data_IF_981538422513
#
_entry.id   IF_981538422513
#
_cell.length_a   1.000
_cell.length_b   1.000
_cell.length_c   1.000
_cell.angle_alpha   90.00
_cell.angle_beta   90.00
_cell.angle_gamma   90.00
#
_symmetry.space_group_name_H-M   'P 1'
#
loop_
_entity.id
_entity.type
_entity.pdbx_description
1 polymer ?
#
# COMPACT_ATOMS: atom_id res chain seq x y z
N UNK A 1 -6.63 -22.11 -24.84
CA UNK A 1 -6.98 -22.57 -23.40
C UNK A 1 -5.21 -20.75 -23.06
N UNK A 2 -5.07 -19.54 -22.67
CA UNK A 2 -3.66 -19.00 -22.51
C UNK A 2 -3.76 -18.75 -21.17
N UNK A 3 -3.28 -19.15 -21.10
CA UNK A 3 -2.65 -19.48 -19.30
C UNK A 3 -2.29 -17.92 -19.07
N UNK A 4 -3.20 -17.00 -18.38
CA UNK A 4 -2.36 -15.84 -17.84
C UNK A 4 -2.02 -15.47 -16.82
N UNK A 5 -0.66 -15.61 -16.67
CA UNK A 5 0.35 -15.81 -15.73
C UNK A 5 0.69 -14.24 -15.33
N UNK A 6 -0.50 -13.42 -14.22
CA UNK A 6 -0.07 -12.46 -13.75
C UNK A 6 1.42 -12.28 -12.96
N UNK A 7 2.55 -11.73 -13.60
CA UNK A 7 3.67 -11.70 -12.57
C UNK A 7 3.96 -10.33 -12.33
N UNK A 8 4.34 -10.13 -10.49
CA UNK A 8 4.73 -9.29 -10.46
C UNK A 8 6.47 -9.72 -10.60
N UNK A 9 6.94 -8.65 -11.81
CA UNK A 9 8.56 -8.37 -11.84
C UNK A 9 9.37 -8.07 -10.55
N UNK A 10 9.37 -9.59 -9.63
CA UNK A 10 10.52 -9.07 -8.72
C UNK A 10 11.74 -8.92 -9.16
N UNK A 11 12.09 -7.96 -8.75
CA UNK A 11 13.37 -6.96 -9.26
C UNK A 11 13.99 -8.02 -7.68
N UNK A 12 15.01 -9.07 -7.55
CA UNK A 12 15.47 -9.75 -6.16
C UNK A 12 16.33 -8.84 -6.23
N UNK A 13 16.27 -7.52 -5.43
CA UNK A 13 17.41 -6.75 -4.92
C UNK A 13 19.01 -7.35 -3.99
N UNK A 14 18.72 -8.52 -3.46
CA UNK A 14 19.37 -9.09 -2.81
C UNK A 14 20.36 -9.70 -3.72
N UNK A 15 20.32 -10.20 -4.66
CA UNK A 15 21.06 -10.73 -5.77
C UNK A 15 21.73 -9.39 -6.66
N UNK A 16 21.32 -8.70 -7.05
CA UNK A 16 21.80 -7.79 -7.60
C UNK A 16 21.11 -7.99 -8.91
N UNK A 17 20.32 -6.86 -9.31
CA UNK A 17 19.52 -6.66 -10.14
C UNK A 17 18.60 -7.65 -11.30
N UNK A 18 18.23 -9.00 -11.11
CA UNK A 18 18.15 -9.49 -11.95
C UNK A 18 16.82 -10.15 -11.88
N UNK A 19 16.07 -10.37 -13.10
CA UNK A 19 14.71 -11.17 -13.12
C UNK A 19 15.06 -12.46 -12.11
N UNK A 20 13.60 -12.98 -11.42
CA UNK A 20 13.96 -14.39 -10.93
C UNK A 20 13.86 -15.51 -12.17
N UNK A 21 13.54 -16.63 -11.33
CA UNK A 21 13.64 -17.46 -12.37
C UNK A 21 12.20 -18.21 -12.70
N UNK A 22 11.10 -17.78 -12.67
CA UNK A 22 9.97 -17.42 -12.97
C UNK A 22 9.65 -16.49 -14.16
N UNK A 23 9.77 -15.15 -14.24
CA UNK A 23 10.15 -14.26 -15.26
C UNK A 23 11.05 -14.75 -16.07
N UNK A 24 12.08 -15.06 -16.12
CA UNK A 24 13.13 -15.88 -16.96
C UNK A 24 12.53 -17.54 -17.45
N UNK A 25 11.54 -17.74 -17.34
CA UNK A 25 11.04 -19.02 -17.78
C UNK A 25 10.08 -18.48 -18.96
N UNK A 26 9.15 -17.67 -18.58
CA UNK A 26 8.12 -16.73 -19.14
C UNK A 26 8.75 -16.23 -20.19
N UNK A 27 9.93 -15.74 -20.33
CA UNK A 27 10.11 -15.05 -21.40
C UNK A 27 10.55 -16.03 -22.70
N UNK A 28 11.36 -17.19 -21.97
CA UNK A 28 11.92 -17.80 -22.84
C UNK A 28 11.09 -18.63 -23.44
N UNK A 29 9.89 -18.56 -23.12
CA UNK A 29 8.48 -19.69 -23.50
C UNK A 29 7.51 -18.91 -24.81
N UNK A 30 7.92 -17.77 -24.48
CA UNK A 30 7.55 -16.86 -25.07
C UNK A 30 5.29 -16.27 -24.37
N UNK A 31 5.64 -16.75 -23.47
CA UNK A 31 4.11 -16.85 -22.50
C UNK A 31 4.06 -15.08 -22.06
N UNK A 32 3.10 -14.73 -22.58
CA UNK A 32 2.31 -13.19 -22.28
C UNK A 32 2.44 -12.74 -20.31
N UNK A 33 3.25 -11.81 -20.42
CA UNK A 33 3.62 -11.60 -19.00
C UNK A 33 2.81 -9.76 -19.01
N UNK A 34 1.65 -9.56 -17.90
CA UNK A 34 1.51 -8.24 -17.44
C UNK A 34 2.01 -7.85 -16.21
N UNK A 35 2.40 -6.83 -16.78
CA UNK A 35 2.91 -5.80 -15.61
C UNK A 35 1.98 -4.80 -14.70
N UNK A 36 2.13 -4.12 -13.80
CA UNK A 36 0.88 -3.50 -13.25
C UNK A 36 1.63 -1.94 -13.55
N UNK A 37 3.07 -1.58 -13.93
CA UNK A 37 3.34 -0.04 -14.14
C UNK A 37 4.32 0.08 -15.23
N UNK A 38 4.08 0.89 -15.68
CA UNK A 38 5.15 1.68 -16.53
C UNK A 38 6.32 1.26 -16.65
N UNK A 39 6.53 1.04 -14.88
CA UNK A 39 7.80 0.91 -14.36
C UNK A 39 8.69 -0.33 -14.19
N UNK A 40 7.43 -1.15 -13.97
CA UNK A 40 7.50 -2.77 -14.14
C UNK A 40 7.97 -2.96 -15.65
N UNK A 41 7.54 -2.31 -16.73
CA UNK A 41 7.65 -2.65 -17.88
C UNK A 41 9.18 -2.50 -18.39
N UNK A 42 9.47 -1.26 -17.97
CA UNK A 42 10.95 -0.49 -17.97
C UNK A 42 11.93 -1.81 -17.59
N UNK A 43 11.60 -1.89 -16.30
CA UNK A 43 12.56 -3.18 -15.57
C UNK A 43 13.00 -4.13 -16.19
N UNK A 44 11.46 -4.85 -16.52
CA UNK A 44 11.10 -5.91 -17.56
C UNK A 44 12.16 -5.78 -18.50
N UNK A 45 11.89 -4.79 -19.29
CA UNK A 45 12.87 -4.64 -20.79
C UNK A 45 14.21 -4.43 -20.53
N UNK A 46 14.65 -3.56 -19.46
CA UNK A 46 16.00 -3.45 -18.97
C UNK A 46 16.24 -4.96 -18.59
N UNK A 47 16.16 -5.46 -17.95
CA UNK A 47 16.54 -6.83 -17.47
C UNK A 47 16.50 -8.07 -18.37
N UNK A 48 15.80 -8.39 -18.80
CA UNK A 48 15.31 -9.25 -20.19
C UNK A 48 16.53 -9.17 -21.09
N UNK A 49 16.83 -7.66 -21.19
CA UNK A 49 17.75 -7.52 -22.56
C UNK A 49 17.29 -7.68 -24.17
N UNK A 50 15.70 -8.35 -23.85
CA UNK A 50 14.92 -8.73 -25.11
C UNK A 50 14.09 -7.16 -25.64
N UNK A 51 14.25 -7.01 -26.93
CA UNK A 51 13.46 -5.99 -27.29
C UNK A 51 12.03 -6.91 -27.95
N UNK A 52 11.81 -7.68 -28.20
CA UNK A 52 10.67 -8.28 -28.33
C UNK A 52 9.63 -9.42 -27.31
N UNK A 53 9.46 -8.48 -26.11
CA UNK A 53 8.35 -9.39 -25.03
C UNK A 53 7.25 -9.65 -25.20
N UNK A 54 6.38 -10.02 -25.17
CA UNK A 54 4.66 -10.42 -25.13
C UNK A 54 4.39 -9.71 -23.77
N UNK A 55 4.08 -8.05 -23.67
CA UNK A 55 3.94 -7.78 -22.11
C UNK A 55 2.31 -7.32 -22.60
N UNK A 56 1.70 -6.75 -21.36
CA UNK A 56 0.75 -6.12 -21.39
C UNK A 56 1.37 -4.67 -20.03
N UNK A 57 0.49 -3.62 -20.09
CA UNK A 57 0.59 -2.64 -18.82
C UNK A 57 -1.37 -2.67 -18.35
N UNK A 58 -1.28 -3.31 -17.24
CA UNK A 58 -2.58 -3.51 -17.04
C UNK A 58 -2.42 -3.23 -15.14
N UNK A 59 -3.26 -2.12 -14.82
CA UNK A 59 -3.01 -1.68 -13.84
C UNK A 59 -3.41 -3.05 -12.61
N UNK A 60 -3.36 -2.83 -11.01
CA UNK A 60 -4.50 -3.23 -10.29
C UNK A 60 -5.76 -2.80 -9.98
N UNK A 61 -6.93 -2.68 -10.12
CA UNK A 61 -7.57 -2.09 -9.26
C UNK A 61 -8.20 -1.87 -8.44
N UNK A 62 -8.85 -1.10 -7.92
CA UNK A 62 -9.44 -1.16 -6.14
C UNK A 62 -9.86 -2.33 -6.40
N UNK A 63 -9.78 -3.07 -4.67
CA UNK A 63 -10.17 -4.54 -4.31
C UNK A 63 -11.86 -4.05 -3.19
N UNK A 64 -12.52 -3.44 -4.13
CA UNK A 64 -14.13 -3.58 -3.82
C UNK A 64 -14.74 -4.64 -2.97
N UNK A 65 -13.63 -5.50 -3.05
CA UNK A 65 -15.04 -6.74 -2.34
C UNK A 65 -14.54 -6.33 -0.18
N UNK A 66 -13.86 -5.30 -0.36
CA UNK A 66 -13.37 -5.35 1.25
C UNK A 66 -14.96 -4.00 1.56
N UNK A 67 -15.82 -3.28 0.57
CA UNK A 67 -16.71 -2.50 1.22
C UNK A 67 -18.16 -3.74 1.43
N UNK A 68 -17.85 -4.72 1.04
CA UNK A 68 -18.89 -5.84 1.39
C UNK A 68 -18.78 -5.99 2.81
N UNK A 69 -18.17 -6.38 3.29
CA UNK A 69 -17.48 -6.49 4.73
C UNK A 69 -18.40 -5.32 6.17
N UNK A 70 -19.61 -6.29 6.77
CA UNK A 70 -19.79 -4.98 7.71
C UNK A 70 -19.31 -5.17 8.76
N UNK A 71 -18.97 -3.88 9.81
CA UNK A 71 -18.01 -3.92 10.63
C UNK A 71 -18.24 -4.77 12.16
N UNK A 72 -17.02 -5.08 12.14
CA UNK A 72 -17.27 -5.62 13.65
C UNK A 72 -16.45 -5.51 14.70
N UNK A 73 -16.51 -6.24 15.61
CA UNK A 73 -16.12 -5.80 17.11
C UNK A 73 -14.72 -5.96 17.00
N UNK A 74 -13.50 -5.66 17.47
CA UNK A 74 -12.69 -5.51 17.41
C UNK A 74 -11.96 -5.48 19.11
N UNK A 75 -12.03 -6.67 19.87
CA UNK A 75 -11.56 -6.48 21.47
C UNK A 75 -10.76 -5.39 21.72
N UNK A 76 -9.33 -5.40 21.14
CA UNK A 76 -8.31 -4.75 21.26
C UNK A 76 -8.35 -3.13 21.23
N UNK A 77 -9.08 -2.70 20.12
CA UNK A 77 -9.85 -1.39 20.27
C UNK A 77 -10.65 -0.55 21.10
N UNK A 78 -11.44 -1.53 21.78
CA UNK A 78 -12.33 -1.63 23.01
C UNK A 78 -13.37 0.18 23.11
N UNK A 79 -13.78 0.34 21.43
CA UNK A 79 -14.47 1.22 20.71
C UNK A 79 -13.47 2.69 20.50
N UNK A 80 -12.32 2.39 20.30
CA UNK A 80 -11.36 3.59 19.76
C UNK A 80 -11.47 3.64 18.38
N UNK A 81 -11.96 5.13 18.16
CA UNK A 81 -12.22 5.65 16.05
C UNK A 81 -10.73 6.90 16.28
N UNK A 82 -10.86 7.58 14.52
CA UNK A 82 -10.02 8.84 14.65
C UNK A 82 -8.64 8.01 15.28
N UNK A 83 -7.67 7.21 14.73
CA UNK A 83 -6.46 6.59 14.77
C UNK A 83 -5.68 6.68 13.75
N UNK A 84 -4.00 6.64 14.08
CA UNK A 84 -3.53 6.54 12.69
C UNK A 84 -3.48 4.85 12.68
N UNK A 85 -2.84 4.25 11.38
CA UNK A 85 -3.36 2.69 11.44
C UNK A 85 -2.35 2.54 10.69
N UNK A 86 -1.21 1.89 11.12
CA UNK A 86 -0.39 0.58 10.77
C UNK A 86 -1.31 -0.84 10.17
N UNK A 87 -1.02 -1.32 9.26
CA UNK A 87 -1.85 -2.31 8.78
C UNK A 87 -0.96 -3.73 8.08
N UNK A 88 -1.18 -4.87 7.90
CA UNK A 88 -0.30 -6.09 7.25
C UNK A 88 0.83 -6.59 8.43
N UNK A 89 1.20 -7.75 7.28
CA UNK A 89 2.77 -8.68 8.08
C UNK A 89 3.35 -7.86 8.81
N UNK A 90 3.93 -7.64 9.66
CA UNK A 90 5.03 -6.91 10.70
C UNK A 90 6.54 -7.63 10.13
N UNK A 91 7.19 -7.09 9.19
CA UNK A 91 8.49 -7.16 8.41
C UNK A 91 9.40 -6.35 8.61
N UNK A 92 10.52 -6.36 8.78
CA UNK A 92 11.53 -5.38 8.88
C UNK A 92 11.42 -4.21 7.72
N UNK A 93 10.96 -4.33 6.44
CA UNK A 93 11.03 -3.67 5.44
C UNK A 93 10.18 -2.80 4.82
N UNK A 94 9.24 -3.29 6.13
CA UNK A 94 7.90 -1.87 6.04
C UNK A 94 8.07 -0.61 7.46
N UNK A 95 9.18 -0.95 8.17
CA UNK A 95 9.80 0.04 8.76
C UNK A 95 8.78 0.40 10.15
N UNK A 96 8.71 -0.37 10.50
CA UNK A 96 8.40 -0.24 11.62
C UNK A 96 8.74 0.11 13.00
N UNK A 97 9.89 -0.02 12.57
CA UNK A 97 10.77 0.73 13.75
C UNK A 97 10.61 2.51 13.51
N UNK A 98 10.58 2.86 12.06
CA UNK A 98 10.64 4.64 11.84
C UNK A 98 9.20 5.11 12.37
N UNK A 99 8.23 4.38 12.34
CA UNK A 99 7.24 4.87 13.07
C UNK A 99 6.70 4.86 14.73
N UNK A 100 7.37 4.04 14.87
CA UNK A 100 7.93 3.77 16.32
C UNK A 100 8.90 5.37 16.75
N UNK A 101 10.29 5.92 15.90
CA UNK A 101 10.30 7.30 16.34
C UNK A 101 9.69 8.12 16.25
N UNK A 102 9.05 8.26 14.81
CA UNK A 102 7.68 9.31 14.40
C UNK A 102 6.81 9.21 15.71
N UNK A 103 6.30 8.41 16.38
CA UNK A 103 5.80 8.32 17.55
C UNK A 103 6.12 8.92 19.00
N UNK A 104 7.35 8.81 18.93
CA UNK A 104 8.29 9.73 20.73
C UNK A 104 8.46 11.27 19.83
N UNK A 105 8.12 11.91 18.62
CA UNK A 105 8.87 12.93 18.35
C UNK A 105 7.02 13.94 18.10
N UNK A 106 5.80 12.43 17.66
CA UNK A 106 4.60 13.37 18.12
C UNK A 106 4.25 13.30 19.31
N UNK A 107 4.72 12.90 20.20
CA UNK A 107 4.85 12.80 21.77
C UNK A 107 4.93 14.57 22.59
N UNK A 108 6.88 14.62 21.94
CA UNK A 108 7.09 16.17 21.85
C UNK A 108 6.46 17.00 21.34
N UNK A 109 5.53 16.86 20.53
CA UNK A 109 4.63 17.91 19.76
C UNK A 109 3.30 17.74 20.63
N UNK A 110 3.18 16.92 21.72
CA UNK A 110 1.23 17.31 22.13
C UNK A 110 0.16 16.43 21.64
N UNK A 111 1.14 15.35 20.98
CA UNK A 111 0.14 14.34 19.68
C UNK A 111 -0.33 13.16 20.70
N UNK A 112 -2.10 13.13 21.05
CA UNK A 112 -2.66 12.17 22.15
C UNK A 112 -3.07 10.90 21.36
N UNK A 113 -2.96 11.15 19.97
CA UNK A 113 -4.39 10.22 18.94
C UNK A 113 -3.74 8.47 19.28
N UNK A 114 -3.93 7.48 18.96
CA UNK A 114 -3.54 6.24 18.98
C UNK A 114 -2.36 5.73 17.58
N UNK A 115 -1.82 4.85 17.92
CA UNK A 115 -1.49 4.54 16.73
C UNK A 115 -1.93 3.48 17.04
N UNK A 116 -2.31 2.20 15.89
CA UNK A 116 -3.03 1.33 15.84
C UNK A 116 -2.36 0.00 15.33
N UNK A 117 -1.69 -0.55 15.41
CA UNK A 117 -0.98 -1.58 14.73
C UNK A 117 -1.39 -2.96 14.33
N UNK A 118 -1.69 -3.20 13.11
CA UNK A 118 -2.69 -4.60 12.95
C UNK A 118 -1.89 -6.12 12.09
N UNK A 119 -1.74 -6.61 12.38
CA UNK A 119 -0.83 -7.60 12.06
C UNK A 119 -0.18 -8.91 12.53
N UNK A 120 0.32 -9.61 11.83
CA UNK A 120 1.08 -11.00 12.40
C UNK A 120 2.51 -10.32 12.06
N UNK A 121 3.34 -10.59 12.99
CA UNK A 121 4.63 -10.63 12.95
C UNK A 121 5.38 -10.35 13.63
N UNK A 122 6.60 -10.25 13.55
CA UNK A 122 8.00 -9.53 14.71
C UNK A 122 9.04 -8.91 14.10
N UNK A 123 9.40 -7.99 14.82
CA UNK A 123 10.32 -6.62 14.44
C UNK A 123 11.33 -6.40 15.74
N UNK A 124 12.48 -6.02 15.75
CA UNK A 124 13.05 -5.86 16.92
C UNK A 124 12.83 -4.79 17.81
N UNK A 125 11.98 -3.88 16.95
CA UNK A 125 11.39 -2.38 18.06
C UNK A 125 10.30 -3.36 18.92
N UNK A 126 9.29 -4.36 18.54
CA UNK A 126 7.84 -4.51 18.98
C UNK A 126 7.68 -4.68 20.79
N UNK A 127 8.80 -5.26 21.29
CA UNK A 127 9.05 -5.26 22.72
C UNK A 127 8.91 -3.36 23.27
N UNK A 128 9.38 -2.80 22.60
CA UNK A 128 9.53 -1.45 23.14
C UNK A 128 7.75 -0.63 22.57
N UNK A 129 7.17 -1.21 21.72
CA UNK A 129 6.16 -0.20 20.88
C UNK A 129 5.05 -1.43 21.77
N UNK A 130 5.10 -2.37 22.21
CA UNK A 130 4.02 -3.37 23.06
C UNK A 130 4.03 -2.53 24.53
N UNK A 131 5.43 -1.66 25.14
CA UNK A 131 5.44 -1.23 26.21
C UNK A 131 4.86 0.45 26.19
N UNK A 132 4.67 1.17 25.01
CA UNK A 132 4.15 2.18 24.85
C UNK A 132 2.77 2.71 24.68
N UNK A 133 2.44 3.41 25.68
CA UNK A 133 0.95 3.92 25.64
C UNK A 133 0.09 4.19 24.49
N UNK A 134 1.03 5.25 23.54
CA UNK A 134 0.22 6.11 21.91
C UNK A 134 0.58 4.55 21.06
N UNK A 135 0.66 3.36 21.92
CA UNK A 135 -0.32 2.06 20.21
C UNK A 135 -0.79 1.24 21.25
N UNK A 136 -1.66 0.93 20.09
CA UNK A 136 -2.69 -0.55 20.38
C UNK A 136 -1.98 -1.52 19.70
N UNK A 137 -1.83 -2.58 19.81
CA UNK A 137 -0.83 -3.81 19.54
C UNK A 137 -1.98 -4.81 19.12
N UNK A 138 -2.13 -5.20 17.85
CA UNK A 138 -3.21 -6.15 17.19
C UNK A 138 -2.23 -7.22 16.42
N UNK A 139 -1.36 -8.23 17.06
CA UNK A 139 -0.43 -8.24 17.15
C UNK A 139 -0.69 -10.00 16.42
N UNK A 140 -1.34 -10.45 15.51
CA UNK A 140 -1.99 -12.03 14.74
C UNK A 140 -2.50 -11.29 13.67
N UNK A 141 -3.25 -12.55 12.53
CA UNK A 141 -3.69 -12.55 11.85
C UNK A 141 -5.47 -11.82 11.85
N UNK A 142 -5.23 -10.49 10.58
CA UNK A 142 -6.29 -9.70 10.60
C UNK A 142 -6.86 -10.21 9.28
N UNK A 143 -8.48 -10.78 9.86
CA UNK A 143 -9.58 -11.35 9.15
C UNK A 143 -9.90 -10.02 8.41
N UNK A 144 -10.29 -10.31 7.05
CA UNK A 144 -10.80 -9.03 5.99
C UNK A 144 -12.06 -7.89 6.57
N UNK A 145 -12.76 -8.61 7.59
CA UNK A 145 -13.77 -7.79 8.05
C UNK A 145 -13.24 -6.97 8.89
N UNK A 146 -12.43 -7.32 9.57
CA UNK A 146 -11.47 -6.79 10.77
C UNK A 146 -11.02 -5.24 9.90
N UNK A 147 -10.17 -6.01 8.37
CA UNK A 147 -9.39 -4.96 7.97
C UNK A 147 -10.26 -3.64 7.56
N UNK A 148 -11.29 -3.83 6.92
CA UNK A 148 -12.40 -3.06 6.70
C UNK A 148 -13.07 -2.19 7.84
N UNK A 149 -12.81 -3.40 9.29
CA UNK A 149 -13.03 -1.99 10.05
C UNK A 149 -12.66 -0.99 10.57
N UNK A 150 -11.27 -1.36 10.81
CA UNK A 150 -10.12 -0.23 10.89
C UNK A 150 -9.89 0.25 9.94
N UNK A 151 -9.98 -0.24 8.77
CA UNK A 151 -9.64 1.68 8.20
C UNK A 151 -11.05 2.29 8.38
N UNK A 152 -12.38 1.59 7.85
CA UNK A 152 -13.30 2.93 8.17
C UNK A 152 -13.23 3.74 9.65
N UNK A 153 -12.58 3.47 10.61
CA UNK A 153 -12.35 3.60 12.14
C UNK A 153 -11.17 4.41 12.08
N UNK A 154 -10.30 4.30 11.70
CA UNK A 154 -8.81 5.42 11.63
C UNK A 154 -9.16 6.39 10.42
N UNK A 155 -8.19 7.29 11.24
CA UNK A 155 -7.93 8.88 10.35
C UNK A 155 -7.33 8.70 9.22
N UNK A 156 -6.18 8.09 8.87
CA UNK A 156 -5.30 7.71 7.87
C UNK A 156 -4.04 6.68 8.06
N UNK A 157 -3.92 5.89 6.95
CA UNK A 157 -3.17 4.61 6.83
C UNK A 157 -1.58 5.33 6.88
N UNK A 158 -0.94 4.95 7.51
CA UNK A 158 0.81 5.16 7.44
C UNK A 158 1.50 4.04 7.38
N UNK A 159 2.64 3.98 5.79
CA UNK A 159 2.99 3.07 5.47
C UNK A 159 4.52 3.40 5.10
N UNK A 160 5.91 3.70 6.72
CA UNK A 160 7.04 3.90 6.58
C UNK A 160 8.05 3.38 6.12
N UNK A 161 7.83 2.27 4.76
CA UNK A 161 8.25 1.42 4.12
C UNK A 161 9.85 1.79 3.81
N UNK A 162 10.46 0.45 4.13
CA UNK A 162 12.31 0.98 3.28
C UNK A 162 12.01 0.83 2.23
N UNK A 163 11.44 -0.45 1.48
CA UNK A 163 11.15 -0.69 -0.38
C UNK A 163 9.92 -1.27 -0.09
N UNK A 164 9.73 -1.10 -1.02
CA UNK A 164 8.16 -1.77 -2.17
C UNK A 164 8.27 -1.52 -3.48
N UNK A 165 8.40 -2.62 -4.39
CA UNK A 165 8.01 -2.23 -5.80
C UNK A 165 6.24 -2.22 -6.25
N UNK A 166 5.70 -2.60 -5.27
CA UNK A 166 4.17 -2.89 -5.09
C UNK A 166 3.80 -3.24 -4.12
N UNK A 167 2.30 -2.74 -3.74
CA UNK A 167 1.39 -2.83 -2.74
C UNK A 167 -0.10 -2.99 -2.97
N UNK A 168 -0.83 -4.19 -2.16
CA UNK A 168 -2.09 -3.70 -2.53
C UNK A 168 -2.45 -2.90 -1.49
N UNK A 169 -1.97 -1.84 -0.63
CA UNK A 169 -2.53 -1.74 0.37
C UNK A 169 -3.27 0.26 0.16
N UNK A 170 -3.07 0.13 -1.42
CA UNK A 170 -3.30 1.63 -1.62
C UNK A 170 -4.53 1.62 -2.34
N UNK A 171 -4.87 0.04 -3.19
CA UNK A 171 -6.16 -0.22 -3.43
C UNK A 171 -6.97 -0.77 -2.51
N UNK A 172 -6.64 -1.28 -1.53
CA UNK A 172 -7.50 -1.53 -0.47
C UNK A 172 -8.05 0.04 0.45
N UNK A 173 -7.21 0.68 0.78
CA UNK A 173 -7.40 1.97 1.67
C UNK A 173 -8.04 3.03 1.13
N UNK A 174 -7.83 3.36 -0.47
CA UNK A 174 -8.61 4.36 -1.10
C UNK A 174 -10.14 3.65 -1.79
N UNK A 175 -10.31 2.65 -1.34
CA UNK A 175 -11.98 2.15 -1.41
C UNK A 175 -13.07 2.88 -0.19
N UNK A 176 -12.04 3.32 0.73
CA UNK A 176 -12.88 4.28 1.95
C UNK A 176 -12.53 5.34 2.06
N UNK A 177 -12.16 6.19 1.15
CA UNK A 177 -11.63 7.78 0.76
C UNK A 177 -10.80 7.93 1.73
N UNK A 178 -9.68 7.22 2.26
CA UNK A 178 -9.44 7.68 3.22
C UNK A 178 -7.84 7.86 2.47
N UNK A 179 -6.75 8.48 2.96
CA UNK A 179 -5.81 9.01 2.74
C UNK A 179 -4.58 8.06 3.02
N UNK A 180 -3.70 8.19 2.46
CA UNK A 180 -2.21 7.57 3.14
C UNK A 180 -0.94 7.91 3.43
N UNK A 181 -0.35 8.15 4.47
CA UNK A 181 0.92 9.05 4.87
C UNK A 181 1.94 7.61 4.13
N UNK A 182 3.04 7.63 3.04
CA UNK A 182 4.03 6.61 3.21
C UNK A 182 5.33 7.48 2.58
N UNK A 183 6.31 6.68 2.92
CA UNK A 183 7.34 6.77 2.03
C UNK A 183 7.81 6.69 0.67
N UNK A 184 8.40 7.89 0.32
CA UNK A 184 8.50 7.97 -1.39
C UNK A 184 9.48 6.36 -1.83
N UNK A 185 8.60 5.22 -1.86
CA UNK A 185 8.96 4.08 -2.45
C UNK A 185 8.46 3.90 -3.84
N UNK A 186 8.75 3.09 -4.84
CA UNK A 186 8.23 3.05 -5.78
C UNK A 186 6.59 2.85 -5.72
N UNK A 187 6.24 1.53 -4.82
CA UNK A 187 5.04 1.37 -4.94
C UNK A 187 3.88 2.56 -4.33
N UNK A 188 4.42 3.51 -3.74
CA UNK A 188 3.67 4.53 -3.39
C UNK A 188 3.94 6.09 -3.85
N UNK A 189 5.32 6.23 -4.88
CA UNK A 189 5.23 7.15 -5.75
C UNK A 189 4.44 7.36 -6.88
N UNK A 190 4.04 6.07 -7.24
CA UNK A 190 3.13 5.41 -8.54
C UNK A 190 1.78 5.64 -8.06
N UNK A 191 1.23 5.76 -6.94
CA UNK A 191 -0.06 5.43 -7.04
C UNK A 191 -0.80 6.45 -5.87
N UNK A 192 0.48 7.42 -4.87
CA UNK A 192 -0.26 8.58 -4.25
C UNK A 192 0.25 9.77 -5.26
N UNK A 193 -0.76 10.74 -5.08
CA UNK A 193 -0.53 12.12 -5.24
C UNK A 193 -0.24 12.76 -4.52
N UNK A 194 0.74 13.48 -4.04
CA UNK A 194 1.36 14.06 -3.08
C UNK A 194 0.45 15.68 -2.51
N UNK A 195 -0.24 15.28 -0.90
CA UNK A 195 -0.98 16.67 -1.12
C UNK A 195 -2.23 16.52 -1.94
N UNK A 196 -2.70 15.54 -2.29
CA UNK A 196 -4.09 15.25 -3.19
C UNK A 196 -4.58 13.85 -3.20
N UNK A 197 -4.20 12.82 -2.78
CA UNK A 197 -4.40 11.51 -1.78
C UNK A 197 -4.00 10.82 -1.32
N UNK A 198 -2.85 11.42 -0.58
CA UNK A 198 -2.40 11.39 0.79
C UNK A 198 -0.79 12.56 1.14
N UNK A 199 0.25 12.17 1.93
CA UNK A 199 1.11 12.14 2.11
C UNK A 199 2.63 11.17 1.65
N UNK A 200 3.32 12.29 1.13
CA UNK A 200 4.49 11.27 0.89
C UNK A 200 5.76 12.15 1.59
N UNK A 201 6.71 11.32 2.51
CA UNK A 201 7.79 11.83 3.20
C UNK A 201 8.61 11.16 2.58
N UNK A 202 9.73 11.27 3.06
CA UNK A 202 11.19 10.51 2.66
C UNK A 202 11.54 9.39 3.41
N UNK A 203 12.04 8.39 2.96
CA UNK A 203 12.57 6.87 3.43
C UNK A 203 13.34 6.90 4.35
N UNK A 204 12.92 6.34 5.63
CA UNK A 204 13.47 6.46 6.56
C UNK A 204 13.95 8.04 7.47
N UNK A 205 12.72 8.92 7.28
CA UNK A 205 12.44 10.00 8.20
C UNK A 205 11.63 9.99 8.95
N UNK A 206 11.95 9.85 10.63
CA UNK A 206 10.50 9.34 11.31
C UNK A 206 10.46 11.14 11.74
N UNK A 207 10.83 12.16 11.65
CA UNK A 207 10.64 13.66 11.48
C UNK A 207 9.30 14.02 10.65
N UNK A 208 9.74 13.69 9.84
CA UNK A 208 8.55 13.80 8.22
C UNK A 208 7.30 13.33 8.37
N UNK A 209 7.51 11.76 9.32
CA UNK A 209 6.33 11.03 9.13
C UNK A 209 5.21 11.74 10.24
N UNK A 210 5.71 11.98 11.57
CA UNK A 210 5.67 12.90 12.44
C UNK A 210 4.57 14.19 12.31
N UNK A 211 5.66 15.04 11.32
CA UNK A 211 4.69 16.13 10.90
C UNK A 211 3.99 15.73 10.23
N UNK A 212 3.78 15.17 8.62
CA UNK A 212 2.62 14.57 8.00
C UNK A 212 1.37 13.70 8.71
N UNK A 213 1.61 13.35 9.63
CA UNK A 213 0.90 12.84 10.78
C UNK A 213 -0.05 13.65 11.31
N UNK A 214 0.76 14.50 12.16
CA UNK A 214 0.55 15.97 13.27
C UNK A 214 -0.48 16.30 11.88
N UNK A 215 0.37 17.02 10.50
CA UNK A 215 -0.52 18.00 9.56
C UNK A 215 -1.86 17.35 9.07
N UNK A 216 -2.11 16.16 9.10
CA UNK A 216 -3.58 15.13 8.22
C UNK A 216 -4.53 15.58 9.70
N UNK A 217 -4.23 15.61 10.74
CA UNK A 217 -5.03 16.14 11.97
C UNK A 217 -5.13 17.43 12.51
N UNK A 218 -4.34 18.63 12.56
CA UNK A 218 -4.46 19.75 12.11
C UNK A 218 -4.63 20.65 11.43
N UNK A 219 -4.63 20.58 9.53
CA UNK A 219 -5.06 20.85 9.01
C UNK A 219 -6.42 20.00 8.37
N UNK A 220 -7.58 20.51 8.49
CA UNK A 220 -8.50 19.83 8.28
C UNK A 220 -9.03 20.29 6.50
N UNK A 221 -8.57 21.20 6.46
CA UNK A 221 -9.21 21.53 5.10
C UNK A 221 -8.33 20.39 3.92
N UNK A 222 -6.77 20.74 4.42
CA UNK A 222 -5.94 19.44 3.35
C UNK A 222 -6.65 18.17 4.18
N UNK A 223 -6.82 17.55 4.91
CA UNK A 223 -7.49 16.21 5.21
C UNK A 223 -8.54 15.78 4.13
N UNK A 224 -9.55 17.06 4.32
CA UNK A 224 -11.00 16.60 3.51
C UNK A 224 -10.63 16.89 2.26
N UNK A 225 -9.63 18.18 1.40
CA UNK A 225 -9.13 17.75 -0.35
C UNK A 225 -8.67 16.48 -0.33
N UNK A 226 -7.73 15.39 0.48
CA UNK A 226 -6.95 14.65 -0.09
C UNK A 226 -7.94 13.62 0.13
N UNK A 227 -9.36 13.18 0.98
CA UNK A 227 -9.82 12.25 1.08
C UNK A 227 -10.78 12.50 -0.41
N UNK A 228 -11.24 13.55 -0.84
CA UNK A 228 -11.84 14.43 -1.90
C UNK A 228 -11.23 13.56 -2.94
N UNK A 229 -9.96 13.98 -3.11
CA UNK A 229 -9.00 13.62 -4.41
C UNK A 229 -8.90 11.71 -4.43
N UNK A 230 -8.98 11.27 -2.93
CA UNK A 230 -8.95 9.80 -2.98
C UNK A 230 -10.15 8.87 -3.67
N UNK A 231 -11.64 9.60 -3.19
CA UNK A 231 -12.44 9.38 -4.05
C UNK A 231 -13.02 9.74 -4.99
N UNK A 232 -12.32 11.01 -5.98
CA UNK A 232 -12.37 10.65 -7.37
C UNK A 232 -11.72 9.54 -7.87
N UNK A 233 -10.56 9.12 -7.45
CA UNK A 233 -10.05 8.24 -7.94
C UNK A 233 -11.32 6.67 -7.69
N UNK A 234 -11.61 6.51 -6.37
CA UNK A 234 -12.43 5.62 -6.57
C UNK A 234 -13.38 5.92 -7.56
N UNK A 235 -14.28 6.71 -7.91
CA UNK A 235 -15.23 6.89 -9.13
C UNK A 235 -14.72 6.98 -10.31
N UNK A 236 -13.42 6.89 -10.55
CA UNK A 236 -12.80 7.20 -12.14
C UNK A 236 -13.35 5.51 -12.95
N UNK A 237 -13.85 5.89 -13.83
CA UNK A 237 -13.73 4.34 -14.53
C UNK A 237 -12.57 3.87 -14.26
N UNK A 238 -11.57 4.67 -15.00
CA UNK A 238 -10.41 3.85 -15.27
C UNK A 238 -9.73 3.06 -14.34
N UNK A 239 -10.18 3.21 -12.77
CA UNK A 239 -9.83 2.22 -11.80
C UNK A 239 -11.15 1.26 -11.10
N UNK A 240 -11.97 1.01 -11.97
CA UNK A 240 -13.15 0.23 -12.42
C UNK A 240 -12.91 -1.50 -12.86
N UNK A 241 -13.17 -2.53 -12.22
CA UNK A 241 -12.78 -3.62 -12.66
C UNK A 241 -13.79 -3.82 -13.88
N UNK A 242 -14.47 -2.89 -14.29
CA UNK A 242 -15.22 -3.33 -16.01
C UNK A 242 -14.28 -2.92 -16.70
N UNK A 243 -13.42 -1.31 -16.67
CA UNK A 243 -12.42 -0.88 -17.36
C UNK A 243 -11.28 -1.95 -17.70
N UNK A 244 -10.35 -2.53 -16.23
CA UNK A 244 -9.19 -3.43 -16.11
C UNK A 244 -9.85 -4.60 -17.03
N UNK A 245 -11.09 -5.49 -16.86
CA UNK A 245 -11.69 -6.64 -17.07
C UNK A 245 -11.33 -6.64 -19.10
N UNK A 246 -11.83 -5.14 -19.56
CA UNK A 246 -12.01 -4.68 -21.12
C UNK A 246 -10.35 -4.45 -21.73
N UNK A 247 -9.40 -4.03 -20.31
CA UNK A 247 -8.20 -4.18 -21.17
C UNK A 247 -7.55 -5.23 -21.10
N UNK A 248 -8.17 -6.23 -20.47
CA UNK A 248 -7.65 -7.93 -20.65
C UNK A 248 -8.05 -7.85 -22.10
N UNK A 249 -9.60 -8.10 -22.21
CA UNK A 249 -10.19 -8.48 -23.47
C UNK A 249 -9.32 -8.22 -24.81
N UNK A 250 -9.10 -6.75 -24.42
CA UNK A 250 -8.37 -6.14 -25.85
C UNK A 250 -6.98 -7.04 -25.60
N UNK A 251 -6.26 -6.92 -25.35
CA UNK A 251 -4.84 -7.28 -25.05
C UNK A 251 -4.87 -8.97 -25.22
N UNK A 252 -5.94 -9.53 -24.90
CA UNK A 252 -5.93 -11.25 -24.80
C UNK A 252 -6.59 -11.72 -25.81
N UNK A 253 -7.51 -11.06 -26.36
CA UNK A 253 -8.61 -11.74 -27.00
C UNK A 253 -8.94 -10.98 -28.47
N UNK A 254 -8.65 -9.31 -28.53
CA UNK A 254 -8.59 -9.03 -29.85
C UNK A 254 -7.54 -8.68 -30.62
N UNK A 255 -6.51 -9.18 -30.18
CA UNK A 255 -5.49 -9.77 -31.07
C UNK A 255 -5.64 -10.45 -32.13
N UNK A 256 -5.75 -10.42 -33.14
CA UNK A 256 -5.70 -10.98 -34.76
C UNK A 256 -4.81 -10.38 -35.05
#
# INVERSE_FOLDING_TARGET
MVINICIEVCVNHSIGDRLNTETQFLIKNHIPINVFSEKSKNDLLRLSGINSIFYSVIPFSLFTGYLEYKDVSITELRGLTDFVLFYGFIVDYKGLDVLFRAANRLKQLGFNQKIVIAGGGNVPCMDKIKKDDSFVVINRWIENAEISTLIRACHVVVCPYYSSSQTGITQTVFNFDKPIIATKVPAFVTTITNRETGLLTDINNAEEIADAIKESYDDTDLYIHMCNGVKDIRLNCESSWSHIVDMYFDYYINKD
#
